data_IF_553605017660
#
_entry.id   IF_553605017660
#
_cell.length_a   1.000
_cell.length_b   1.000
_cell.length_c   1.000
_cell.angle_alpha   90.00
_cell.angle_beta   90.00
_cell.angle_gamma   90.00
#
_symmetry.space_group_name_H-M   'P 1'
#
loop_
_entity.id
_entity.type
_entity.pdbx_description
1 polymer ?
#
# COMPACT_ATOMS: atom_id res chain seq x y z
N UNK A 1 -3.26 7.22 21.95
CA UNK A 1 -2.61 8.49 22.91
C UNK A 1 -0.39 7.86 22.86
N UNK A 2 -0.09 8.88 22.24
CA UNK A 2 1.58 9.00 22.46
C UNK A 2 1.97 9.67 22.83
N UNK A 3 2.22 9.66 24.12
CA UNK A 3 2.98 10.89 24.73
C UNK A 3 3.98 12.19 24.29
N UNK A 4 3.47 13.32 24.26
CA UNK A 4 4.40 14.17 24.08
C UNK A 4 5.51 14.67 25.11
N UNK A 5 6.75 13.60 25.41
CA UNK A 5 7.56 13.90 25.99
C UNK A 5 8.44 15.08 24.81
N UNK A 6 8.23 16.43 25.78
CA UNK A 6 9.11 17.38 24.85
C UNK A 6 10.33 16.72 25.05
N UNK A 7 11.56 16.85 24.47
CA UNK A 7 12.66 16.79 24.66
C UNK A 7 13.39 17.94 25.92
N UNK A 8 13.53 17.39 26.59
CA UNK A 8 14.36 17.68 28.08
C UNK A 8 15.59 17.67 27.97
N UNK A 9 16.01 18.71 26.92
CA UNK A 9 17.49 19.11 26.82
C UNK A 9 18.13 19.19 28.10
N UNK A 10 19.39 20.08 27.80
CA UNK A 10 19.56 20.96 29.54
C UNK A 10 18.95 21.86 29.77
N UNK A 11 18.58 21.87 31.14
CA UNK A 11 16.89 22.99 31.43
C UNK A 11 17.88 24.51 30.98
N UNK A 12 17.59 25.82 30.34
CA UNK A 12 17.98 26.64 29.89
C UNK A 12 18.25 27.62 31.33
N UNK A 13 17.45 27.22 32.83
CA UNK A 13 18.22 27.46 33.49
C UNK A 13 19.69 27.52 34.19
N UNK A 14 19.85 26.13 33.98
CA UNK A 14 21.17 26.16 34.29
C UNK A 14 22.15 26.47 33.13
N UNK A 15 21.72 26.37 31.80
CA UNK A 15 22.62 27.05 30.72
C UNK A 15 22.78 28.58 31.10
N UNK A 16 21.53 29.41 31.49
CA UNK A 16 22.03 30.71 31.83
C UNK A 16 22.84 31.42 33.25
N UNK A 17 22.57 29.99 34.24
CA UNK A 17 23.79 30.37 35.17
C UNK A 17 25.42 30.35 34.75
N UNK A 18 26.04 29.57 33.62
CA UNK A 18 27.07 29.62 33.21
C UNK A 18 27.37 30.22 32.03
N UNK A 19 28.19 31.39 31.84
CA UNK A 19 28.72 32.46 30.49
C UNK A 19 29.25 31.68 29.79
N UNK A 20 28.58 31.80 28.25
CA UNK A 20 28.88 30.74 26.86
C UNK A 20 30.60 30.82 26.76
N UNK A 21 30.99 31.55 27.22
CA UNK A 21 32.36 31.61 27.03
C UNK A 21 33.02 30.81 27.94
N UNK A 22 32.66 30.34 29.30
CA UNK A 22 33.53 29.65 30.43
C UNK A 22 33.56 28.25 29.67
N UNK A 23 34.14 27.47 30.67
CA UNK A 23 34.33 25.93 30.30
C UNK A 23 33.36 25.29 30.16
N UNK A 24 32.83 25.39 31.82
CA UNK A 24 31.71 24.93 31.91
C UNK A 24 30.17 25.10 31.25
N UNK A 25 30.30 26.52 30.92
CA UNK A 25 28.96 27.15 29.93
C UNK A 25 29.28 26.14 28.35
N UNK A 26 30.67 26.62 27.82
CA UNK A 26 30.53 25.12 26.47
C UNK A 26 30.66 23.81 26.53
N UNK A 27 31.14 23.51 27.50
CA UNK A 27 30.84 21.51 27.40
C UNK A 27 29.13 21.47 27.43
N UNK A 28 28.56 22.29 28.92
CA UNK A 28 27.00 22.24 28.90
C UNK A 28 26.08 22.55 27.35
N UNK A 29 26.47 23.72 26.48
CA UNK A 29 25.92 23.40 25.42
C UNK A 29 26.33 22.95 24.17
N UNK A 30 27.17 22.42 24.30
CA UNK A 30 28.06 21.32 23.09
C UNK A 30 27.48 19.30 23.63
N UNK A 31 27.18 19.38 24.60
CA UNK A 31 26.40 18.41 25.35
C UNK A 31 24.53 18.32 24.99
N UNK A 32 24.43 19.15 25.26
CA UNK A 32 22.72 20.06 24.84
C UNK A 32 23.04 19.31 23.04
N UNK A 33 23.85 20.57 22.29
CA UNK A 33 23.48 19.95 20.78
C UNK A 33 23.67 19.17 20.36
N UNK A 34 24.79 18.52 21.27
CA UNK A 34 24.61 16.63 20.89
C UNK A 34 23.87 15.72 20.72
N UNK A 35 22.78 16.19 22.26
CA UNK A 35 22.01 15.43 23.11
C UNK A 35 20.55 15.79 21.72
N UNK A 36 20.72 16.88 21.11
CA UNK A 36 19.24 17.48 20.22
C UNK A 36 19.64 16.95 18.97
N UNK A 37 21.15 16.54 18.55
CA UNK A 37 21.48 16.20 17.17
C UNK A 37 21.04 14.76 17.06
N UNK A 38 21.36 14.20 18.01
CA UNK A 38 21.04 12.32 17.95
C UNK A 38 19.44 12.58 18.47
N UNK A 39 18.52 13.08 18.89
CA UNK A 39 16.83 13.36 19.07
C UNK A 39 16.90 13.24 17.64
N UNK A 40 17.25 14.53 16.71
CA UNK A 40 17.10 15.15 15.18
C UNK A 40 17.09 13.55 14.37
N UNK A 41 18.57 13.01 14.57
CA UNK A 41 18.97 11.76 14.10
C UNK A 41 17.82 10.55 13.78
N UNK A 42 17.21 10.34 14.93
CA UNK A 42 16.49 9.25 15.30
C UNK A 42 15.19 9.68 14.75
N UNK A 43 14.63 10.92 14.84
CA UNK A 43 13.31 11.73 14.18
C UNK A 43 13.48 11.33 11.97
N UNK A 44 14.35 11.87 12.37
CA UNK A 44 14.59 11.36 10.77
C UNK A 44 14.96 10.20 10.55
N UNK A 45 15.39 9.21 11.15
CA UNK A 45 14.65 7.87 10.82
C UNK A 45 13.31 7.59 10.72
N UNK A 46 12.69 7.52 11.42
CA UNK A 46 11.47 7.34 11.88
C UNK A 46 10.38 8.20 10.60
N UNK A 47 10.87 9.37 10.21
CA UNK A 47 9.92 10.23 8.98
C UNK A 47 10.19 9.40 7.52
N UNK A 48 12.04 9.26 7.64
CA UNK A 48 12.12 8.39 6.58
C UNK A 48 11.33 6.85 6.63
N UNK A 49 11.09 6.00 7.22
CA UNK A 49 10.54 5.01 6.87
C UNK A 49 8.89 5.51 6.95
N UNK A 50 8.09 6.08 7.70
CA UNK A 50 6.83 6.50 7.46
C UNK A 50 6.91 7.04 5.81
N UNK A 51 7.47 7.79 5.57
CA UNK A 51 7.94 8.03 3.64
C UNK A 51 8.01 6.74 3.04
N UNK A 52 9.08 5.75 3.27
CA UNK A 52 8.71 4.54 2.60
C UNK A 52 7.57 4.21 2.45
N UNK A 53 6.90 3.63 3.47
CA UNK A 53 5.53 3.62 4.30
C UNK A 53 4.24 3.67 3.02
N UNK A 54 4.33 5.29 3.33
CA UNK A 54 3.61 5.81 2.89
C UNK A 54 3.27 5.90 0.86
N UNK A 55 4.76 5.57 0.52
CA UNK A 55 5.19 5.33 -1.07
C UNK A 55 4.49 4.16 -1.15
N UNK A 56 4.98 3.31 -0.56
CA UNK A 56 4.38 1.33 -0.90
C UNK A 56 2.58 1.49 -0.62
N UNK A 57 2.08 2.00 0.24
CA UNK A 57 0.93 2.35 0.42
C UNK A 57 0.35 3.03 -0.97
N UNK A 58 0.18 3.78 -1.36
CA UNK A 58 -0.04 4.75 -2.23
C UNK A 58 0.02 4.16 -4.21
N UNK A 59 1.58 3.42 -3.89
CA UNK A 59 1.50 2.34 -4.83
C UNK A 59 0.52 1.17 -5.39
N UNK A 60 -0.15 0.70 -4.36
CA UNK A 60 -0.81 -0.36 -3.82
C UNK A 60 -2.18 0.20 -4.53
N UNK A 61 -2.89 1.58 -3.51
CA UNK A 61 -4.09 1.98 -3.77
C UNK A 61 -4.13 2.47 -4.97
N UNK A 62 -2.99 3.07 -6.11
CA UNK A 62 -2.93 3.13 -6.90
C UNK A 62 -3.49 2.39 -8.25
N UNK A 63 -2.79 0.55 -7.89
CA UNK A 63 -3.09 -0.11 -8.46
C UNK A 63 -4.16 -0.96 -8.52
N UNK A 64 -4.70 -1.12 -7.17
CA UNK A 64 -6.15 -1.17 -7.01
C UNK A 64 -7.18 -0.44 -7.40
N UNK A 65 -7.37 0.84 -7.43
CA UNK A 65 -7.67 1.75 -8.20
C UNK A 65 -7.97 1.07 -9.87
N UNK A 66 -6.85 1.30 -9.89
CA UNK A 66 -6.96 0.91 -11.93
C UNK A 66 -7.15 -0.58 -12.32
N UNK A 67 -7.12 -1.48 -10.80
CA UNK A 67 -7.60 -3.10 -11.38
C UNK A 67 -9.28 -2.63 -11.12
N UNK A 68 -10.07 -1.96 -10.48
CA UNK A 68 -11.26 -2.28 -10.02
C UNK A 68 -12.06 -1.27 -11.38
N UNK A 69 -11.84 -0.32 -11.88
CA UNK A 69 -12.04 1.04 -12.71
C UNK A 69 -11.81 -0.46 -14.04
N UNK A 70 -10.98 -1.27 -14.07
CA UNK A 70 -10.43 -1.70 -15.24
C UNK A 70 -11.91 -3.14 -15.25
N UNK A 71 -12.51 -3.46 -14.10
CA UNK A 71 -13.21 -4.29 -13.90
C UNK A 71 -14.53 -3.81 -14.07
N UNK A 72 -14.54 -2.27 -13.66
CA UNK A 72 -16.35 -1.51 -13.47
C UNK A 72 -16.56 -1.14 -15.58
N UNK A 73 -15.32 -0.67 -16.09
CA UNK A 73 -15.37 -0.99 -17.16
C UNK A 73 -15.52 -2.36 -18.23
N UNK A 74 -14.97 -3.40 -17.71
CA UNK A 74 -15.51 -4.51 -18.73
C UNK A 74 -17.35 -4.73 -17.94
N UNK A 75 -17.60 -4.62 -16.85
CA UNK A 75 -19.01 -5.21 -16.65
C UNK A 75 -19.72 -3.96 -17.26
N UNK A 76 -19.33 -3.07 -16.96
CA UNK A 76 -20.35 -1.78 -17.75
C UNK A 76 -20.77 -1.82 -19.23
N UNK A 77 -19.64 -2.27 -19.97
CA UNK A 77 -19.42 -2.21 -21.50
C UNK A 77 -19.91 -3.60 -21.84
N UNK A 78 -19.32 -5.00 -21.65
CA UNK A 78 -20.11 -5.93 -22.07
C UNK A 78 -20.48 -7.11 -20.72
N UNK A 79 -20.88 -7.02 -19.57
CA UNK A 79 -21.46 -7.68 -18.63
C UNK A 79 -20.67 -8.41 -18.35
N UNK A 80 -19.48 -8.26 -18.04
CA UNK A 80 -18.17 -9.46 -17.84
C UNK A 80 -17.16 -8.66 -16.60
N UNK A 81 -16.82 -9.86 -15.99
CA UNK A 81 -15.58 -9.47 -15.19
C UNK A 81 -14.43 -9.28 -15.68
N UNK A 82 -13.81 -8.22 -15.68
CA UNK A 82 -11.90 -8.13 -16.45
C UNK A 82 -10.95 -9.34 -16.26
N UNK A 83 -11.43 -10.35 -15.10
CA UNK A 83 -10.73 -11.65 -15.51
C UNK A 83 -11.43 -12.70 -15.82
N UNK A 84 -12.70 -12.57 -17.11
CA UNK A 84 -12.65 -13.77 -18.01
C UNK A 84 -12.62 -13.06 -19.42
N UNK A 85 -11.75 -11.32 -19.18
CA UNK A 85 -12.22 -10.82 -20.70
C UNK A 85 -11.72 -12.01 -21.82
N UNK A 86 -10.39 -12.79 -21.12
CA UNK A 86 -9.80 -13.67 -22.28
C UNK A 86 -11.13 -14.76 -23.09
N UNK A 87 -11.48 -15.20 -22.18
CA UNK A 87 -12.68 -16.10 -22.76
C UNK A 87 -13.72 -15.77 -23.72
N UNK A 88 -14.62 -14.91 -23.37
CA UNK A 88 -15.20 -13.39 -24.00
C UNK A 88 -14.33 -13.33 -25.45
N UNK A 89 -13.17 -12.79 -25.38
CA UNK A 89 -12.28 -12.62 -26.59
C UNK A 89 -12.09 -13.87 -27.48
N UNK A 90 -12.63 -15.41 -26.84
CA UNK A 90 -12.24 -16.49 -27.95
C UNK A 90 -13.52 -16.37 -28.22
N UNK A 91 -14.35 -16.71 -27.42
CA UNK A 91 -16.22 -16.72 -27.90
C UNK A 91 -16.58 -15.50 -29.24
N UNK A 92 -15.98 -14.56 -28.70
CA UNK A 92 -16.36 -13.74 -29.97
C UNK A 92 -15.48 -13.51 -31.38
N UNK A 93 -14.27 -14.13 -31.13
CA UNK A 93 -13.34 -14.56 -32.42
C UNK A 93 -13.99 -15.57 -33.14
N UNK A 94 -14.30 -16.97 -32.66
CA UNK A 94 -15.36 -17.87 -33.08
C UNK A 94 -16.82 -17.30 -33.89
N UNK A 95 -17.10 -16.36 -32.45
CA UNK A 95 -18.21 -15.96 -33.56
C UNK A 95 -18.54 -15.10 -34.80
N UNK A 96 -17.86 -14.33 -35.05
CA UNK A 96 -17.05 -13.28 -35.87
C UNK A 96 -16.85 -14.24 -37.07
N UNK A 97 -16.70 -15.46 -37.36
CA UNK A 97 -16.33 -16.57 -38.09
C UNK A 97 -17.93 -16.93 -38.44
N UNK A 98 -18.39 -17.49 -37.86
CA UNK A 98 -19.58 -18.15 -37.96
C UNK A 98 -20.99 -17.21 -37.93
N UNK A 99 -20.90 -16.31 -37.12
CA UNK A 99 -22.28 -15.48 -36.88
C UNK A 99 -23.37 -16.19 -36.35
N UNK A 100 -23.31 -16.79 -35.09
CA UNK A 100 -24.42 -17.56 -34.20
C UNK A 100 -24.42 -17.21 -32.99
N UNK A 101 -23.95 -16.06 -32.37
CA UNK A 101 -24.43 -15.76 -30.98
C UNK A 101 -24.22 -14.18 -30.74
N UNK A 102 -25.20 -13.40 -30.68
CA UNK A 102 -25.48 -12.21 -29.46
C UNK A 102 -24.31 -12.07 -29.00
N UNK A 103 -24.27 -10.69 -28.52
CA UNK A 103 -22.80 -10.25 -27.15
C UNK A 103 -23.56 -10.56 -26.38
N UNK A 104 -24.95 -10.81 -25.87
CA UNK A 104 -25.61 -11.12 -24.54
C UNK A 104 -25.01 -12.60 -24.20
N UNK A 105 -25.44 -13.47 -25.09
CA UNK A 105 -25.17 -15.21 -25.34
C UNK A 105 -23.87 -15.61 -25.24
N UNK A 106 -22.69 -14.77 -25.79
CA UNK A 106 -21.19 -14.84 -26.33
C UNK A 106 -21.43 -14.44 -24.56
N UNK A 107 -21.46 -13.18 -23.88
CA UNK A 107 -21.14 -13.17 -22.24
C UNK A 107 -21.81 -14.08 -21.24
N UNK A 108 -22.86 -14.44 -21.70
CA UNK A 108 -23.53 -15.74 -20.82
C UNK A 108 -22.87 -16.77 -20.71
N UNK A 109 -21.94 -17.39 -22.34
CA UNK A 109 -21.38 -18.36 -22.31
C UNK A 109 -19.99 -18.21 -21.26
N UNK A 110 -19.43 -17.10 -21.83
CA UNK A 110 -17.81 -16.83 -21.05
C UNK A 110 -18.24 -17.07 -19.64
N UNK A 111 -19.11 -16.25 -18.91
CA UNK A 111 -19.25 -16.30 -17.64
C UNK A 111 -19.63 -17.72 -16.99
N UNK A 112 -19.97 -18.72 -18.18
CA UNK A 112 -20.23 -19.98 -17.37
C UNK A 112 -19.35 -20.65 -17.18
N UNK A 113 -18.49 -20.61 -18.51
CA UNK A 113 -17.07 -21.51 -18.46
C UNK A 113 -15.83 -20.91 -17.61
N UNK A 114 -15.89 -19.77 -17.40
CA UNK A 114 -15.41 -19.15 -16.06
C UNK A 114 -15.34 -19.87 -15.10
N UNK A 115 -16.86 -19.90 -14.34
CA UNK A 115 -17.13 -20.27 -13.10
C UNK A 115 -16.95 -22.10 -13.65
N UNK A 116 -16.49 -22.75 -14.53
CA UNK A 116 -16.60 -24.08 -14.45
C UNK A 116 -14.89 -24.27 -13.82
N UNK A 117 -14.25 -23.61 -13.94
CA UNK A 117 -12.58 -23.57 -14.26
C UNK A 117 -12.40 -23.32 -12.76
N UNK A 118 -13.28 -21.84 -12.36
CA UNK A 118 -13.28 -22.19 -11.09
C UNK A 118 -13.20 -23.13 -9.45
N UNK A 119 -14.07 -24.31 -9.94
CA UNK A 119 -15.21 -25.01 -9.66
C UNK A 119 -13.13 -26.75 -9.23
N UNK A 120 -12.90 -26.14 -10.93
CA UNK A 120 -11.99 -27.55 -10.93
C UNK A 120 -10.59 -27.53 -10.45
N UNK A 121 -10.37 -26.30 -9.30
CA UNK A 121 -9.26 -26.09 -8.57
C UNK A 121 -9.38 -26.56 -7.51
N UNK A 122 -8.53 -27.53 -6.64
CA UNK A 122 -8.84 -27.33 -5.22
C UNK A 122 -8.16 -26.66 -4.56
N UNK A 123 -8.89 -26.28 -3.34
CA UNK A 123 -8.15 -24.92 -3.18
C UNK A 123 -6.78 -24.91 -1.97
N UNK A 124 -5.70 -24.29 -2.35
CA UNK A 124 -4.60 -25.19 -2.02
C UNK A 124 -4.33 -24.52 -0.21
N UNK A 125 -5.02 -25.37 0.30
CA UNK A 125 -4.42 -25.66 1.66
C UNK A 125 -4.51 -24.64 2.77
N UNK A 126 -5.72 -24.86 3.45
CA UNK A 126 -5.90 -24.31 4.75
C UNK A 126 -5.13 -25.25 5.71
N UNK A 127 -4.18 -25.42 6.31
CA UNK A 127 -3.72 -26.14 6.75
C UNK A 127 -3.75 -25.06 8.37
N UNK A 128 -4.65 -25.23 9.10
CA UNK A 128 -5.41 -25.18 10.37
C UNK A 128 -5.21 -26.74 10.71
N UNK A 129 -3.53 -26.85 11.43
CA UNK A 129 -3.49 -27.46 12.45
C UNK A 129 -1.83 -26.99 12.74
N UNK A 130 -2.28 -25.86 13.52
CA UNK A 130 -1.32 -25.02 14.65
C UNK A 130 -1.78 -25.69 16.13
N UNK A 131 -1.77 -27.40 16.98
CA UNK A 131 -2.03 -27.45 18.09
C UNK A 131 -0.96 -28.44 18.83
#
# INVERSE_FOLDING_TARGET
MLGKERFTGISNDFLSQYAAHSKVGKLARQQDANEMLAAMQQIEKEVQERERINAECRDRIDNMMAEHQLNMDYLFTFGIRCEHRDELMTILQENSQHGGMTLLEATALANARARHEEIAMPDPGYNVNGL
#
